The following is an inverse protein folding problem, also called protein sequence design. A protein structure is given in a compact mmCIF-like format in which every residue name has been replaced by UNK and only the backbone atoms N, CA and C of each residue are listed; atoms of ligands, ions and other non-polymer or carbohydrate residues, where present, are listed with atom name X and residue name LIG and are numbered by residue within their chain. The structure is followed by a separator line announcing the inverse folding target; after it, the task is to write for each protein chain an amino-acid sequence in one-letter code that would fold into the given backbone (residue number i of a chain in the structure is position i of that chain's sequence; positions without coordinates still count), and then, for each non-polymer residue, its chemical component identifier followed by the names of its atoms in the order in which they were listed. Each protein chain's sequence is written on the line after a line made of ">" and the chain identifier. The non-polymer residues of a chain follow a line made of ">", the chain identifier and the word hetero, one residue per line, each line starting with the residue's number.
data_IF_452285256449
#
_entry.id   IF_452285256449
#
_cell.length_a   1.000
_cell.length_b   1.000
_cell.length_c   1.000
_cell.angle_alpha   90.00
_cell.angle_beta   90.00
_cell.angle_gamma   90.00
#
_symmetry.space_group_name_H-M   'P 1'
#
loop_
_entity.id
_entity.type
_entity.pdbx_description
1 polymer ?
#
# COMPACT_ATOMS: atom_id res chain seq x y z
N UNK A 1 28.64 -1.57 19.85
CA UNK A 1 27.61 -2.14 19.21
C UNK A 1 28.39 -2.49 17.60
N UNK A 2 27.88 -3.97 17.38
CA UNK A 2 28.93 -4.58 16.34
C UNK A 2 27.65 -4.58 15.57
N UNK A 3 27.74 -4.01 14.23
CA UNK A 3 26.37 -4.25 13.20
C UNK A 3 26.86 -5.17 12.56
N UNK A 4 25.66 -6.22 12.24
CA UNK A 4 26.06 -7.37 11.22
C UNK A 4 25.79 -7.03 9.92
N UNK A 5 25.08 -6.17 9.56
CA UNK A 5 24.65 -5.85 8.21
C UNK A 5 24.83 -4.34 7.77
N UNK A 6 25.78 -3.81 6.62
CA UNK A 6 26.13 -2.56 6.54
C UNK A 6 24.87 -2.17 5.14
N UNK A 7 24.14 -0.88 5.41
CA UNK A 7 23.52 -0.62 4.35
C UNK A 7 23.94 -0.85 3.21
N UNK A 8 25.15 -0.20 2.65
CA UNK A 8 25.81 0.24 1.53
C UNK A 8 26.13 -1.66 0.86
N UNK A 9 25.63 -2.43 1.28
CA UNK A 9 25.63 -3.91 0.73
C UNK A 9 24.17 -4.49 0.59
N UNK A 10 23.25 -3.38 0.96
CA UNK A 10 21.77 -4.01 0.62
C UNK A 10 21.36 -3.38 -1.03
N UNK A 11 20.93 -4.18 -1.77
CA UNK A 11 20.55 -4.35 -3.50
C UNK A 11 19.00 -4.14 -3.73
N UNK A 12 18.44 -3.73 -4.31
CA UNK A 12 17.28 -4.20 -5.12
C UNK A 12 17.18 -4.53 -6.43
N UNK A 13 16.26 -5.64 -6.30
CA UNK A 13 16.62 -5.92 -7.99
C UNK A 13 15.29 -4.97 -8.16
N UNK A 14 15.71 -3.78 -9.50
CA UNK A 14 15.02 -3.35 -10.31
C UNK A 14 13.52 -3.88 -11.08
N UNK A 15 12.76 -3.82 -10.92
CA UNK A 15 11.41 -4.32 -12.38
C UNK A 15 10.82 -3.03 -12.72
N UNK A 16 10.77 -3.39 -14.34
CA UNK A 16 10.60 -2.03 -15.17
C UNK A 16 8.52 -2.73 -14.26
N UNK A 17 8.84 -2.00 -13.45
CA UNK A 17 6.88 -2.04 -12.98
C UNK A 17 6.19 -0.63 -13.15
N UNK A 18 5.33 -0.75 -14.41
CA UNK A 18 4.97 -0.17 -15.11
C UNK A 18 3.13 -0.29 -14.00
N UNK A 19 3.13 0.66 -13.36
CA UNK A 19 1.66 1.04 -12.93
C UNK A 19 0.80 1.04 -13.97
N UNK A 20 -0.49 0.29 -13.62
CA UNK A 20 -2.01 0.41 -14.93
C UNK A 20 -1.61 1.83 -14.91
N UNK A 21 -2.59 1.91 -16.48
CA UNK A 21 -2.57 3.48 -16.59
C UNK A 21 -3.56 4.38 -15.97
N UNK A 22 -4.76 3.72 -15.59
CA UNK A 22 -6.06 4.13 -14.61
C UNK A 22 -4.84 4.15 -13.37
N UNK A 23 -4.45 3.66 -12.75
CA UNK A 23 -3.64 4.22 -11.51
C UNK A 23 -3.08 5.41 -11.76
N UNK A 24 -2.21 5.88 -12.79
CA UNK A 24 -1.57 6.71 -12.91
C UNK A 24 -2.16 8.06 -13.35
N UNK A 25 -3.39 8.14 -13.93
CA UNK A 25 -4.04 8.96 -14.43
C UNK A 25 -4.83 9.61 -13.14
N UNK A 26 -5.86 8.74 -11.95
CA UNK A 26 -5.89 8.80 -10.85
C UNK A 26 -4.84 9.58 -9.72
N UNK A 27 -3.24 9.14 -10.13
CA UNK A 27 -2.12 9.62 -9.32
C UNK A 27 -2.09 10.73 -9.89
N UNK A 28 -2.34 10.91 -10.75
CA UNK A 28 -1.87 13.08 -11.72
C UNK A 28 -2.49 13.90 -10.62
N UNK A 29 -4.20 13.18 -10.56
CA UNK A 29 -4.99 14.24 -9.75
C UNK A 29 -4.84 14.50 -7.99
N UNK A 30 -4.68 13.17 -7.76
CA UNK A 30 -5.17 12.99 -6.37
C UNK A 30 -3.21 13.81 -5.87
N UNK A 31 -2.72 13.64 -6.75
CA UNK A 31 -1.36 14.38 -6.07
C UNK A 31 -1.55 16.15 -6.05
N UNK A 32 -2.49 16.41 -6.46
CA UNK A 32 -2.55 17.97 -6.48
C UNK A 32 -3.66 18.42 -5.90
N UNK A 33 -4.45 17.85 -5.03
CA UNK A 33 -5.73 17.96 -4.33
C UNK A 33 -5.53 16.91 -3.22
N UNK A 34 -5.80 17.57 -1.97
CA UNK A 34 -5.85 16.59 -0.88
C UNK A 34 -7.06 16.53 -0.37
N UNK A 35 -8.44 16.67 -1.17
CA UNK A 35 -9.94 16.22 -1.06
C UNK A 35 -10.05 15.02 -1.78
N UNK A 36 -9.53 15.57 -3.35
CA UNK A 36 -9.65 14.26 -3.95
C UNK A 36 -8.34 12.96 -3.81
N UNK A 37 -7.63 13.02 -3.08
CA UNK A 37 -6.97 12.24 -2.55
C UNK A 37 -8.03 11.01 -1.70
N UNK A 38 -8.67 12.32 -0.37
CA UNK A 38 -9.47 11.39 0.46
C UNK A 38 -10.49 10.98 -0.29
N UNK A 39 -11.32 11.38 -1.13
CA UNK A 39 -12.53 11.00 -1.53
C UNK A 39 -11.96 9.52 -2.69
N UNK A 40 -10.98 9.53 -2.85
CA UNK A 40 -10.86 8.53 -3.90
C UNK A 40 -10.79 7.15 -3.20
N UNK A 41 -9.95 7.30 -1.59
CA UNK A 41 -9.54 6.67 -1.04
C UNK A 41 -11.32 5.65 -0.03
N UNK A 42 -11.86 6.55 0.26
CA UNK A 42 -13.05 6.88 0.28
C UNK A 42 -14.05 5.78 -0.33
N UNK A 43 -13.92 6.12 -1.82
CA UNK A 43 -14.06 5.74 -2.99
C UNK A 43 -13.93 3.81 -2.88
N UNK A 44 -12.51 3.44 -3.00
CA UNK A 44 -12.03 2.44 -3.11
C UNK A 44 -12.40 1.55 -1.64
N UNK A 45 -12.49 2.35 -0.71
CA UNK A 45 -12.38 1.33 0.88
C UNK A 45 -14.25 0.48 0.63
N UNK A 46 -14.96 1.49 0.32
CA UNK A 46 -16.57 1.44 0.81
C UNK A 46 -17.27 0.77 -1.33
N UNK A 47 -16.48 0.68 -2.06
CA UNK A 47 -16.83 -0.07 -3.55
C UNK A 47 -15.91 -0.52 -3.76
N UNK A 48 -15.96 -1.79 -3.56
CA UNK A 48 -15.14 -3.32 -3.60
C UNK A 48 -15.10 -3.95 -4.91
N UNK A 49 -16.49 -4.12 -5.53
CA UNK A 49 -16.97 -4.43 -6.51
C UNK A 49 -17.85 -3.43 -7.44
N UNK A 50 -17.30 -3.28 -8.91
CA UNK A 50 -17.65 -2.34 -9.51
C UNK A 50 -18.60 -2.87 -10.10
N UNK A 51 -19.01 -4.29 -10.72
CA UNK A 51 -20.04 -4.73 -11.09
C UNK A 51 -20.95 -5.04 -10.17
N UNK A 52 -21.41 -4.70 -9.23
CA UNK A 52 -22.26 -5.29 -7.93
C UNK A 52 -23.29 -3.86 -7.88
N UNK A 53 -23.31 -2.55 -8.14
CA UNK A 53 -24.10 -1.68 -8.34
C UNK A 53 -23.74 -1.13 -10.03
N UNK A 54 -25.04 -0.45 -10.43
CA UNK A 54 -24.96 0.65 -11.37
C UNK A 54 -24.33 1.84 -11.43
N UNK A 55 -23.66 2.48 -12.28
CA UNK A 55 -22.61 3.70 -12.29
C UNK A 55 -23.22 4.90 -11.44
N UNK A 56 -24.77 4.90 -11.90
CA UNK A 56 -25.78 5.63 -11.09
C UNK A 56 -25.55 5.77 -9.83
N UNK A 57 -25.01 4.80 -9.04
CA UNK A 57 -25.30 4.43 -7.96
C UNK A 57 -23.54 4.57 -7.21
N UNK A 58 -22.35 4.63 -7.81
CA UNK A 58 -21.32 4.78 -7.52
C UNK A 58 -21.17 6.45 -8.01
N UNK A 59 -22.07 7.18 -8.62
CA UNK A 59 -22.08 8.61 -8.88
C UNK A 59 -22.65 9.33 -7.87
N UNK A 60 -23.44 8.53 -7.52
CA UNK A 60 -24.35 9.38 -5.74
C UNK A 60 -23.62 8.94 -5.36
N UNK A 61 -22.43 8.23 -5.04
CA UNK A 61 -21.84 8.04 -4.04
C UNK A 61 -20.45 8.85 -3.78
N UNK A 62 -19.95 8.80 -4.75
CA UNK A 62 -19.10 10.14 -4.93
C UNK A 62 -19.18 11.35 -4.63
N UNK A 63 -20.81 11.56 -5.05
CA UNK A 63 -21.35 12.97 -4.56
C UNK A 63 -21.30 13.38 -2.91
N UNK A 64 -21.85 12.30 -2.60
CA UNK A 64 -22.05 12.06 -1.03
C UNK A 64 -20.81 12.10 -0.43
N UNK A 65 -19.62 11.66 -0.83
CA UNK A 65 -18.32 12.03 -0.44
C UNK A 65 -17.79 13.45 -0.50
N UNK A 66 -17.94 13.69 -1.52
CA UNK A 66 -17.38 15.27 -1.79
C UNK A 66 -18.48 16.30 -0.90
N UNK A 67 -19.85 15.81 -0.96
CA UNK A 67 -20.55 16.59 0.63
C UNK A 67 -20.26 16.39 1.60
N UNK A 68 -20.17 15.38 1.97
CA UNK A 68 -19.00 15.09 3.58
C UNK A 68 -17.88 15.89 3.67
N UNK A 69 -17.27 15.99 2.74
CA UNK A 69 -16.02 17.02 3.06
C UNK A 69 -15.95 18.48 3.23
N UNK A 70 -16.65 18.79 1.72
CA UNK A 70 -17.61 19.90 2.30
C UNK A 70 -18.31 20.81 3.02
N UNK A 71 -19.17 20.22 3.28
CA UNK A 71 -19.99 20.27 4.90
C UNK A 71 -19.17 20.01 6.16
N UNK A 72 -19.06 18.95 6.13
CA UNK A 72 -18.30 18.57 7.45
C UNK A 72 -16.93 18.85 8.40
N UNK A 73 -16.04 19.42 7.12
CA UNK A 73 -14.35 19.91 7.07
C UNK A 73 -14.50 21.18 6.69
N UNK A 74 -15.54 22.22 6.18
CA UNK A 74 -15.21 23.39 5.83
C UNK A 74 -14.70 23.33 4.68
N UNK A 75 -14.38 22.01 3.57
CA UNK A 75 -13.38 21.61 2.78
C UNK A 75 -13.93 22.89 1.27
N UNK A 76 -12.72 23.51 0.51
CA UNK A 76 -12.88 23.65 -0.81
C UNK A 76 -12.55 22.73 -1.94
N UNK A 77 -13.10 21.86 -2.48
CA UNK A 77 -12.97 20.73 -3.05
C UNK A 77 -12.66 21.73 -4.78
N UNK A 78 -11.93 21.27 -5.33
CA UNK A 78 -11.43 21.86 -6.82
C UNK A 78 -12.29 20.79 -7.51
N UNK A 79 -13.61 22.09 -8.19
CA UNK A 79 -14.80 21.73 -9.32
C UNK A 79 -13.97 20.98 -10.39
N UNK A 80 -13.30 21.44 -11.01
CA UNK A 80 -12.43 20.98 -11.98
C UNK A 80 -11.88 19.80 -11.47
N UNK A 81 -10.91 19.56 -10.76
CA UNK A 81 -10.02 18.00 -10.35
C UNK A 81 -10.71 17.21 -10.20
N UNK A 82 -12.06 17.36 -9.41
CA UNK A 82 -12.92 16.47 -8.47
C UNK A 82 -13.60 16.18 -10.11
N UNK A 83 -14.45 16.98 -11.22
CA UNK A 83 -15.24 16.57 -12.24
C UNK A 83 -14.37 15.83 -13.10
N UNK A 84 -12.76 15.52 -13.54
CA UNK A 84 -11.69 14.98 -13.65
C UNK A 84 -11.89 13.44 -13.12
N UNK A 85 -11.47 13.58 -11.98
CA UNK A 85 -11.42 12.22 -10.92
C UNK A 85 -12.65 11.60 -11.23
N UNK A 86 -13.99 12.06 -10.96
CA UNK A 86 -15.10 11.67 -10.73
C UNK A 86 -15.54 10.65 -12.85
N UNK A 87 -15.00 11.73 -13.53
CA UNK A 87 -15.03 10.67 -14.64
C UNK A 87 -14.10 9.47 -14.85
N UNK A 88 -12.75 9.71 -14.70
CA UNK A 88 -11.56 8.39 -14.33
C UNK A 88 -12.16 7.36 -13.60
N UNK A 89 -13.19 7.52 -12.19
CA UNK A 89 -13.70 6.81 -11.46
C UNK A 89 -14.89 6.02 -11.99
N UNK A 90 -15.60 6.66 -12.59
CA UNK A 90 -16.94 6.31 -13.10
C UNK A 90 -16.84 4.95 -14.45
N UNK A 91 -15.81 5.20 -15.07
CA UNK A 91 -15.48 4.62 -16.61
C UNK A 91 -15.10 3.20 -15.92
N UNK A 92 -14.72 2.91 -14.61
CA UNK A 92 -14.84 1.59 -13.96
C UNK A 92 -15.57 0.47 -13.91
N UNK A 93 -17.05 1.07 -13.89
CA UNK A 93 -18.87 0.95 -13.76
C UNK A 93 -19.27 0.42 -15.11
N UNK A 94 -18.74 1.26 -16.37
CA UNK A 94 -19.28 1.32 -17.79
C UNK A 94 -18.05 0.63 -18.61
N UNK A 95 -16.93 0.69 -18.61
CA UNK A 95 -15.80 0.01 -19.30
C UNK A 95 -16.22 -1.61 -19.08
N UNK A 96 -16.37 -2.25 -20.21
CA UNK A 96 -16.55 -3.51 -20.55
C UNK A 96 -15.23 -4.52 -19.88
N UNK A 97 -14.02 -3.40 -20.66
CA UNK A 97 -12.98 -4.01 -20.39
C UNK A 97 -12.47 -4.35 -18.95
N UNK A 98 -13.33 -3.49 -17.90
CA UNK A 98 -12.65 -3.69 -16.43
C UNK A 98 -13.78 -4.52 -15.64
N UNK A 99 -13.44 -5.63 -15.63
CA UNK A 99 -14.45 -7.03 -14.86
C UNK A 99 -13.62 -6.50 -13.55
N UNK A 100 -14.53 -7.21 -12.14
CA UNK A 100 -14.70 -7.60 -10.96
C UNK A 100 -12.91 -7.71 -10.54
N UNK A 101 -12.59 -8.68 -10.77
CA UNK A 101 -10.56 -8.89 -10.70
C UNK A 101 -9.99 -7.80 -11.58
N UNK A 102 -9.88 -6.68 -12.18
CA UNK A 102 -9.16 -6.12 -13.36
C UNK A 102 -9.61 -5.06 -12.19
N UNK A 103 -10.78 -4.46 -11.80
CA UNK A 103 -11.04 -3.43 -10.65
C UNK A 103 -10.21 -3.41 -9.44
N UNK A 104 -10.57 -4.57 -8.87
CA UNK A 104 -9.87 -5.09 -7.14
C UNK A 104 -7.83 -4.88 -7.57
N UNK A 105 -7.52 -5.63 -8.74
CA UNK A 105 -6.10 -5.06 -9.07
C UNK A 105 -5.79 -3.13 -9.11
N UNK A 106 -6.69 -2.99 -9.82
CA UNK A 106 -6.32 -1.15 -10.11
C UNK A 106 -6.74 -0.69 -8.28
N UNK A 107 -7.63 -0.58 -7.51
CA UNK A 107 -7.30 -0.67 -6.19
C UNK A 107 -6.39 -0.60 -5.25
N UNK A 108 -5.86 -2.10 -5.59
CA UNK A 108 -4.92 -2.33 -5.05
C UNK A 108 -3.34 -2.01 -5.35
N UNK A 109 -3.15 -1.56 -6.58
CA UNK A 109 -2.04 -1.09 -7.41
C UNK A 109 -2.13 0.09 -6.68
N UNK A 110 -2.99 1.22 -6.78
CA UNK A 110 -3.37 2.98 -6.27
C UNK A 110 -2.91 2.59 -4.73
N UNK A 111 -3.26 1.80 -4.12
CA UNK A 111 -2.61 2.04 -2.29
C UNK A 111 -0.71 1.81 -2.39
N UNK A 112 -0.34 0.89 -3.32
CA UNK A 112 0.94 0.93 -3.76
C UNK A 112 1.37 1.76 -4.67
N UNK A 113 0.83 2.77 -5.34
CA UNK A 113 0.86 3.95 -5.50
C UNK A 113 1.40 5.09 -4.91
N UNK A 114 0.62 4.72 -4.09
CA UNK A 114 0.60 6.11 -3.02
C UNK A 114 1.85 5.69 -2.13
N UNK A 115 2.11 4.40 -1.58
CA UNK A 115 2.87 4.73 -1.02
C UNK A 115 3.81 4.73 -1.35
N UNK A 116 4.14 4.42 -2.99
CA UNK A 116 5.12 5.23 -3.95
C UNK A 116 5.83 6.48 -3.73
N UNK A 117 4.39 6.68 -4.15
CA UNK A 117 4.55 8.56 -3.86
C UNK A 117 4.63 9.38 -2.77
N UNK A 118 4.25 8.66 -1.40
CA UNK A 118 4.64 9.01 0.30
C UNK A 118 6.15 8.83 0.59
N UNK A 119 6.74 7.90 -0.45
CA UNK A 119 7.93 7.52 -0.16
C UNK A 119 9.59 7.81 -1.08
N UNK A 120 8.49 8.35 -2.27
CA UNK A 120 9.63 8.98 -3.23
C UNK A 120 10.14 10.52 -2.69
N UNK A 121 11.49 10.47 -2.19
CA UNK A 121 11.98 11.38 -2.14
C UNK A 121 12.52 11.92 -2.81
N UNK A 122 12.46 13.33 -3.73
CA UNK A 122 13.15 14.68 -4.69
C UNK A 122 14.53 13.97 -5.15
N UNK A 123 15.59 13.53 -5.46
CA UNK A 123 16.92 13.40 -5.41
C UNK A 123 17.25 11.99 -6.33
N UNK A 124 18.84 11.85 -6.28
CA UNK A 124 19.01 10.50 -7.10
C UNK A 124 18.99 9.53 -6.08
N UNK A 125 19.17 10.24 -4.86
CA UNK A 125 20.15 9.40 -3.44
C UNK A 125 19.54 8.37 -2.71
N UNK A 126 17.89 8.25 -3.10
CA UNK A 126 17.00 6.82 -2.75
C UNK A 126 16.21 6.36 -3.97
N UNK A 127 16.13 5.12 -3.90
CA UNK A 127 15.64 3.99 -4.66
C UNK A 127 14.45 3.35 -4.07
N UNK A 128 13.00 3.50 -4.40
CA UNK A 128 12.00 3.20 -4.47
C UNK A 128 11.74 1.83 -5.40
N UNK A 129 11.61 0.91 -4.99
CA UNK A 129 11.07 -0.40 -6.10
C UNK A 129 10.01 -1.34 -5.75
N UNK A 130 9.25 -1.47 -6.84
CA UNK A 130 7.77 -2.55 -6.10
C UNK A 130 8.28 -3.89 -6.01
N UNK A 131 7.87 -4.64 -5.81
CA UNK A 131 8.19 -5.57 -5.24
C UNK A 131 9.63 -6.42 -5.84
N UNK A 132 10.84 -5.79 -5.49
CA UNK A 132 11.74 -5.80 -5.10
C UNK A 132 12.03 -7.40 -4.65
N UNK A 133 13.46 -8.12 -5.39
CA UNK A 133 13.97 -9.02 -4.32
C UNK A 133 15.24 -8.14 -3.54
N UNK A 134 15.29 -8.54 -2.57
CA UNK A 134 16.35 -7.54 -0.92
C UNK A 134 17.50 -8.76 -1.41
N UNK A 135 18.76 -7.85 -1.74
CA UNK A 135 19.94 -8.47 -1.49
C UNK A 135 20.82 -8.33 -0.79
N UNK A 136 21.96 -8.56 0.00
CA UNK A 136 22.95 -8.75 0.89
C UNK A 136 24.22 -8.98 0.35
N UNK A 137 25.04 -8.13 -0.23
CA UNK A 137 26.51 -8.93 -0.63
C UNK A 137 26.46 -9.72 -1.65
N UNK A 138 24.99 -9.42 -2.44
CA UNK A 138 24.35 -10.27 -3.79
C UNK A 138 23.89 -11.76 -3.50
N UNK A 139 23.52 -11.78 -2.07
CA UNK A 139 22.53 -12.83 -1.69
C UNK A 139 21.13 -12.44 -1.24
N UNK A 140 20.58 -12.99 -1.82
CA UNK A 140 18.93 -13.05 -1.73
C UNK A 140 18.75 -13.40 0.13
N UNK A 141 18.39 -12.32 0.37
CA UNK A 141 17.83 -12.33 1.98
C UNK A 141 16.69 -13.16 2.79
N UNK A 142 17.31 -14.11 3.20
CA UNK A 142 16.81 -15.23 4.05
C UNK A 142 17.07 -16.17 2.85
N UNK A 143 17.66 -16.67 2.64
CA UNK A 143 17.40 -17.57 1.37
C UNK A 143 17.60 -18.83 1.98
N UNK A 144 18.05 -19.17 3.12
CA UNK A 144 18.03 -20.13 3.66
C UNK A 144 16.64 -20.94 4.73
N UNK A 145 15.65 -19.74 4.33
CA UNK A 145 14.30 -20.00 5.10
C UNK A 145 13.23 -20.05 3.92
N UNK A 146 12.37 -20.53 4.35
CA UNK A 146 11.04 -21.37 3.06
C UNK A 146 10.06 -20.47 2.54
N UNK A 147 10.47 -18.68 3.57
CA UNK A 147 9.57 -17.40 2.89
C UNK A 147 10.56 -16.54 2.49
N UNK A 148 11.81 -17.21 1.76
CA UNK A 148 12.81 -15.98 1.22
C UNK A 148 11.82 -15.51 -0.39
N UNK A 149 11.29 -15.97 -1.19
CA UNK A 149 11.04 -15.64 -2.33
C UNK A 149 9.56 -14.60 -2.20
N UNK A 150 8.81 -14.12 -0.85
CA UNK A 150 8.27 -13.10 -0.26
C UNK A 150 9.36 -11.84 -0.85
N UNK A 151 8.25 -11.05 -1.07
CA UNK A 151 8.79 -9.62 -1.46
C UNK A 151 7.72 -8.85 -0.61
N UNK A 152 8.06 -7.62 0.11
CA UNK A 152 7.06 -6.37 0.26
C UNK A 152 6.58 -5.67 -0.94
N UNK A 153 5.64 -5.34 -0.85
CA UNK A 153 4.72 -4.21 -2.16
C UNK A 153 5.83 -3.21 -2.65
N UNK A 154 6.62 -2.64 -1.71
CA UNK A 154 6.58 -1.23 -1.40
C UNK A 154 8.15 -1.19 -0.94
N UNK A 155 9.62 -0.99 -1.50
CA UNK A 155 10.61 -1.21 -1.06
C UNK A 155 11.36 0.41 -0.85
N UNK A 156 11.75 1.29 0.09
CA UNK A 156 12.65 2.47 0.27
C UNK A 156 14.26 1.99 0.63
N UNK A 157 15.14 2.32 -0.68
CA UNK A 157 16.77 2.19 -0.08
C UNK A 157 17.31 3.34 -0.21
N UNK A 158 17.78 3.88 0.81
CA UNK A 158 18.59 5.25 0.85
C UNK A 158 20.06 5.23 1.31
N UNK A 159 20.83 4.90 0.33
CA UNK A 159 22.44 4.66 1.31
C UNK A 159 22.81 5.77 2.17
N UNK A 160 22.81 7.17 1.20
CA UNK A 160 23.44 8.23 1.76
C UNK A 160 22.76 8.70 3.12
N UNK A 161 21.30 8.97 3.13
CA UNK A 161 20.68 9.12 4.43
C UNK A 161 20.68 7.76 5.66
N UNK A 162 21.18 6.75 5.00
CA UNK A 162 21.04 5.18 5.71
C UNK A 162 19.52 5.27 6.42
N UNK A 163 18.54 4.87 5.43
CA UNK A 163 17.12 4.65 5.25
C UNK A 163 16.98 3.25 4.73
N UNK A 164 16.23 2.55 5.71
CA UNK A 164 15.62 1.21 4.36
C UNK A 164 13.97 0.88 5.18
N UNK A 165 13.10 1.32 4.25
CA UNK A 165 11.83 1.08 4.97
C UNK A 165 11.29 0.07 3.78
N UNK A 166 10.23 -0.93 4.36
CA UNK A 166 9.48 -2.09 3.96
C UNK A 166 8.28 -1.74 4.14
N UNK A 167 7.23 -1.64 2.62
CA UNK A 167 5.71 -1.65 3.50
C UNK A 167 4.74 -2.55 2.16
N UNK A 168 3.94 -3.32 3.02
CA UNK A 168 3.29 -4.42 2.13
C UNK A 168 1.84 -3.64 2.15
N UNK A 169 1.42 -3.47 1.38
CA UNK A 169 -0.12 -2.63 0.95
C UNK A 169 -1.05 -3.81 0.94
N UNK A 170 -2.17 -3.29 1.61
CA UNK A 170 -3.59 -4.57 1.73
C UNK A 170 -4.63 -3.62 2.24
N UNK A 171 -5.22 -3.34 1.24
CA UNK A 171 -6.70 -2.81 0.89
C UNK A 171 -7.56 -3.57 1.18
N UNK A 172 -7.57 -4.82 1.46
CA UNK A 172 -8.68 -6.15 2.36
C UNK A 172 -7.89 -6.26 3.46
N UNK A 173 -7.37 -5.37 4.44
CA UNK A 173 -6.52 -6.19 5.51
C UNK A 173 -7.44 -6.96 6.25
N UNK A 174 -8.85 -6.83 6.59
CA UNK A 174 -9.28 -7.95 7.13
C UNK A 174 -9.54 -9.22 6.69
N UNK A 175 -9.86 -9.59 5.09
CA UNK A 175 -9.73 -10.64 4.59
C UNK A 175 -8.56 -11.11 4.81
N UNK A 176 -7.40 -10.89 5.05
CA UNK A 176 -5.76 -11.18 4.79
C UNK A 176 -5.81 -12.00 6.32
N UNK A 177 -5.80 -10.96 6.97
CA UNK A 177 -6.45 -11.11 8.69
C UNK A 177 -7.15 -12.85 8.85
N UNK A 178 -8.38 -12.85 8.33
CA UNK A 178 -9.41 -14.19 8.27
C UNK A 178 -8.66 -14.92 7.57
N UNK A 179 -8.07 -14.81 6.33
CA UNK A 179 -6.87 -15.92 5.99
C UNK A 179 -6.33 -16.25 6.73
N UNK A 180 -5.29 -15.58 7.24
CA UNK A 180 -4.16 -15.76 7.81
C UNK A 180 -4.60 -16.66 9.26
N UNK A 181 -6.11 -16.33 10.19
CA UNK A 181 -6.67 -17.32 11.09
C UNK A 181 -7.68 -18.39 10.72
N UNK A 182 -7.12 -18.83 9.53
CA UNK A 182 -8.34 -19.86 8.83
C UNK A 182 -8.22 -21.19 9.96
N UNK A 183 -9.34 -21.21 10.48
CA UNK A 183 -9.76 -22.93 11.23
C UNK A 183 -10.51 -23.38 10.75
N UNK A 184 -10.01 -24.51 9.55
CA UNK A 184 -10.61 -24.97 8.79
C UNK A 184 -10.00 -26.49 7.75
N UNK A 185 -10.41 -27.20 7.03
CA UNK A 185 -9.94 -28.07 6.40
C UNK A 185 -10.22 -27.70 4.71
N UNK A 186 -10.97 -26.62 4.45
CA UNK A 186 -11.05 -26.36 2.88
C UNK A 186 -8.84 -26.11 2.16
N UNK A 187 -8.36 -26.77 1.02
CA UNK A 187 -7.57 -26.94 0.72
C UNK A 187 -6.93 -25.86 0.17
N UNK A 188 -8.23 -25.44 -0.87
CA UNK A 188 -8.05 -23.76 -1.30
C UNK A 188 -7.36 -22.75 -0.12
N UNK A 189 -8.30 -22.69 1.11
CA UNK A 189 -8.10 -21.89 1.54
C UNK A 189 -6.68 -21.91 2.41
N UNK A 190 -6.38 -23.21 2.56
CA UNK A 190 -4.82 -23.74 3.76
C UNK A 190 -3.91 -23.34 2.46
N UNK A 191 -3.98 -23.23 0.80
CA UNK A 191 -3.10 -22.66 0.41
C UNK A 191 -2.67 -21.18 0.36
N UNK A 192 -4.02 -20.74 0.54
CA UNK A 192 -3.66 -19.25 0.34
C UNK A 192 -2.78 -18.72 1.81
N UNK A 193 -3.78 -19.45 3.33
CA UNK A 193 -3.12 -19.37 4.32
C UNK A 193 -1.21 -19.48 4.48
N UNK A 194 -0.96 -20.57 3.80
CA UNK A 194 0.33 -20.95 3.71
C UNK A 194 1.07 -19.67 3.14
N UNK A 195 0.27 -19.18 1.49
CA UNK A 195 1.17 -17.68 1.45
C UNK A 195 0.99 -16.82 1.77
N UNK A 196 -0.02 -16.13 2.86
CA UNK A 196 -0.08 -15.25 3.86
C UNK A 196 1.03 -15.44 5.16
N UNK A 197 1.19 -16.31 5.28
CA UNK A 197 2.03 -16.99 6.45
C UNK A 197 3.53 -16.55 6.35
N UNK A 198 3.88 -17.24 5.04
CA UNK A 198 5.16 -16.73 4.65
C UNK A 198 5.50 -15.48 4.65
N UNK A 199 4.32 -14.43 3.63
CA UNK A 199 4.69 -13.23 3.83
C UNK A 199 5.18 -12.64 5.28
N UNK A 200 4.32 -12.60 6.14
CA UNK A 200 4.09 -12.35 7.77
C UNK A 200 5.16 -13.28 8.14
N UNK A 201 5.96 -14.30 8.05
CA UNK A 201 7.14 -14.67 8.50
C UNK A 201 8.76 -13.81 7.67
N UNK A 202 8.27 -13.43 6.40
CA UNK A 202 9.38 -12.83 5.87
C UNK A 202 9.46 -11.09 6.36
N UNK A 203 8.34 -10.38 6.94
CA UNK A 203 8.09 -9.01 7.26
C UNK A 203 8.91 -9.29 8.42
N UNK A 204 8.14 -10.47 9.45
CA UNK A 204 8.75 -10.10 11.08
C UNK A 204 10.50 -10.59 10.85
N UNK A 205 10.95 -11.02 10.18
CA UNK A 205 12.40 -11.29 9.54
C UNK A 205 13.39 -10.49 9.61
N UNK A 206 12.21 -9.19 8.65
CA UNK A 206 12.94 -8.09 8.58
C UNK A 206 12.69 -7.13 9.87
N UNK A 207 11.98 -7.44 10.60
CA UNK A 207 11.65 -6.50 12.03
C UNK A 207 12.78 -6.91 12.59
N UNK A 208 13.35 -8.24 13.22
CA UNK A 208 13.70 -9.03 14.23
C UNK A 208 15.33 -8.46 13.72
N UNK A 209 15.46 -8.06 12.04
CA UNK A 209 17.05 -7.50 11.76
C UNK A 209 17.11 -6.02 12.77
N UNK A 210 16.06 -4.79 12.22
CA UNK A 210 15.63 -3.83 12.81
C UNK A 210 15.66 -3.53 14.37
N UNK A 211 15.00 -4.14 14.77
CA UNK A 211 14.33 -3.75 16.07
C UNK A 211 15.83 -4.85 16.96
N UNK A 212 16.84 -5.70 16.73
CA UNK A 212 18.04 -5.87 16.83
C UNK A 212 19.27 -5.10 16.40
N UNK A 213 19.07 -3.76 16.15
CA UNK A 213 19.63 -3.10 15.85
C UNK A 213 21.18 -3.70 14.80
N UNK A 214 21.06 -4.54 14.28
CA UNK A 214 21.68 -5.39 13.21
C UNK A 214 22.29 -5.13 11.84
N UNK A 215 21.43 -3.48 11.92
CA UNK A 215 21.82 -2.40 10.33
C UNK A 215 22.12 -1.40 11.38
N UNK A 216 23.49 -0.77 10.14
CA UNK A 216 23.78 0.63 10.46
C UNK A 216 23.08 1.68 9.99
N UNK A 217 21.57 1.42 10.03
CA UNK A 217 20.53 2.33 9.74
C UNK A 217 20.63 3.76 10.62
N UNK A 218 19.79 4.41 10.00
CA UNK A 218 19.55 6.14 10.90
C UNK A 218 18.08 5.83 10.96
N UNK A 219 17.01 5.53 9.76
CA UNK A 219 15.62 5.01 10.11
C UNK A 219 15.36 3.89 9.26
N UNK A 220 14.64 2.42 10.29
CA UNK A 220 14.22 1.54 9.29
C UNK A 220 13.23 1.23 9.72
N UNK A 221 12.02 0.54 8.87
CA UNK A 221 10.71 0.36 9.31
C UNK A 221 10.26 -0.71 7.87
N UNK A 222 9.66 -1.48 8.69
CA UNK A 222 8.59 -2.36 8.18
C UNK A 222 7.32 -2.27 8.32
N UNK A 223 6.39 -2.30 7.64
CA UNK A 223 4.73 -1.68 8.02
C UNK A 223 3.98 -2.34 7.05
N UNK A 224 2.61 -2.72 7.44
CA UNK A 224 1.61 -2.47 6.86
C UNK A 224 0.87 -1.52 6.72
N UNK A 225 0.65 -0.99 5.65
CA UNK A 225 -0.04 -0.08 5.05
C UNK A 225 -1.73 -0.33 4.16
N UNK A 226 -2.60 0.27 4.76
CA UNK A 226 -4.42 -0.11 4.43
C UNK A 226 -5.28 1.13 4.17
N UNK A 227 -6.29 1.17 3.87
CA UNK A 227 -7.27 1.75 3.55
C UNK A 227 -8.16 1.62 4.90
N UNK A 228 -8.29 0.72 5.49
CA UNK A 228 -9.17 0.14 6.36
C UNK A 228 -8.73 0.79 7.46
N UNK A 229 -9.83 1.41 8.19
CA UNK A 229 -10.12 2.24 9.66
C UNK A 229 -9.32 1.21 10.56
N UNK A 230 -8.56 2.36 11.59
CA UNK A 230 -8.50 1.69 13.26
C UNK A 230 -9.13 0.82 13.56
N UNK A 231 -10.78 1.69 13.18
CA UNK A 231 -11.99 0.79 14.05
C UNK A 231 -12.28 -0.57 13.68
N UNK A 232 -11.45 -0.71 12.25
CA UNK A 232 -12.32 -2.07 11.47
C UNK A 232 -11.14 -2.90 12.11
N UNK A 233 -9.92 -3.12 12.45
CA UNK A 233 -8.65 -3.75 12.44
C UNK A 233 -8.41 -4.46 14.20
N UNK A 234 -9.17 -3.61 14.96
CA UNK A 234 -8.39 -3.58 16.53
C UNK A 234 -8.65 -4.80 16.75
N UNK A 235 -9.35 -5.86 16.74
CA UNK A 235 -9.38 -6.97 17.31
C UNK A 235 -8.65 -8.17 16.88
N UNK A 236 -7.92 -8.14 15.75
CA UNK A 236 -7.26 -8.71 14.82
C UNK A 236 -6.00 -8.79 14.63
N UNK A 237 -5.55 -7.78 15.40
CA UNK A 237 -3.95 -7.21 14.85
C UNK A 237 -3.17 -7.90 15.38
N UNK A 238 -3.37 -8.01 16.57
CA UNK A 238 -1.94 -9.76 17.51
C UNK A 238 -1.53 -10.07 17.13
N UNK A 239 -2.08 -10.95 15.67
CA UNK A 239 -1.23 -11.99 14.59
C UNK A 239 -0.32 -11.23 14.16
N UNK A 240 -0.41 -9.94 13.31
CA UNK A 240 0.51 -9.46 13.50
C UNK A 240 1.73 -8.43 13.95
N UNK A 241 1.22 -8.40 15.03
CA UNK A 241 2.51 -8.48 16.25
C UNK A 241 3.68 -8.64 15.82
N UNK A 242 4.82 -8.10 15.98
CA UNK A 242 5.22 -6.82 16.46
C UNK A 242 5.20 -5.70 14.90
N UNK A 243 4.66 -5.96 13.64
CA UNK A 243 4.50 -5.30 12.60
C UNK A 243 3.99 -3.91 12.73
N UNK A 244 3.92 -2.60 12.22
CA UNK A 244 3.76 -1.65 12.65
C UNK A 244 2.25 -2.07 11.49
N UNK A 245 1.28 -0.88 11.74
CA UNK A 245 0.14 -0.52 10.51
C UNK A 245 -0.07 0.88 10.50
N UNK A 246 0.04 1.17 9.15
CA UNK A 246 -0.87 2.33 8.90
C UNK A 246 -1.73 1.80 8.36
N UNK A 247 -2.94 2.76 9.10
CA UNK A 247 -4.34 2.43 9.20
C UNK A 247 -4.74 3.87 7.91
N UNK A 248 -5.84 4.28 7.52
CA UNK A 248 -6.04 5.25 6.52
C UNK A 248 -6.15 6.40 7.33
N UNK A 249 -6.73 6.60 8.84
CA UNK A 249 -6.35 7.72 9.40
C UNK A 249 -4.88 8.52 9.91
N UNK A 250 -3.48 7.40 9.06
CA UNK A 250 -2.03 7.73 9.69
C UNK A 250 -2.14 8.18 7.90
N UNK A 251 -2.38 7.63 7.15
CA UNK A 251 -2.17 8.14 5.44
C UNK A 251 -2.43 9.22 5.12
N UNK A 252 -3.83 9.62 5.59
CA UNK A 252 -4.88 10.41 5.51
C UNK A 252 -4.47 11.88 5.99
N UNK A 253 -2.83 11.92 5.94
CA UNK A 253 -2.97 13.53 6.82
C UNK A 253 -2.59 14.63 5.65
N UNK A 254 -2.67 15.52 6.21
CA UNK A 254 -1.92 17.44 5.27
C UNK A 254 -0.23 16.53 5.24
N UNK A 255 0.11 16.15 5.91
CA UNK A 255 1.77 15.71 6.77
C UNK A 255 2.11 15.00 5.29
N UNK A 256 1.58 13.51 5.31
CA UNK A 256 1.56 12.65 4.39
C UNK A 256 1.44 13.51 3.14
N UNK A 257 0.26 13.39 2.88
CA UNK A 257 0.14 14.37 1.39
C UNK A 257 1.04 15.46 1.27
N UNK A 258 1.87 16.25 1.60
CA UNK A 258 2.49 17.42 1.31
C UNK A 258 3.97 16.55 0.45
N UNK A 259 4.08 15.19 1.19
CA UNK A 259 5.66 14.86 0.66
C UNK A 259 5.52 13.82 -0.54
N UNK A 260 3.93 13.82 -1.39
CA UNK A 260 3.66 13.40 -2.14
C UNK A 260 4.46 13.58 -3.52
N UNK A 261 5.58 12.58 -4.61
CA UNK A 261 6.09 13.00 -5.23
C UNK A 261 5.55 12.05 -6.52
N UNK A 262 5.71 12.42 -7.55
CA UNK A 262 5.44 11.43 -9.51
C UNK A 262 6.26 11.62 -9.84
#
# INVERSE_FOLDING_TARGET
>A
MTFNYLIDNFTLSSSPASFRQEVERIARIVKEDFYCYKITNSFFLVLTDNTSIPKTAAEAKLDEFKEEFEIYEDAEVSSDRYSSLKVILLDFFENPNINKVTYRAIYSSYLEYLVKMWQSIPGLDGQVEIEPEISYNGILMFSDKDFHRSKCDIVYLNKVSKELKLYECKVGLFTFIDTLNYIGNDSKILKRQAKVKRKVSYMKGFHEIFDSDKIDTRQAEIAFVTLAHKSQIQQDIVHLYPLKIYTREDIETREVFSTFYV
#
